data_IF_900776895135
#
_entry.id   IF_900776895135
#
_cell.length_a   1.000
_cell.length_b   1.000
_cell.length_c   1.000
_cell.angle_alpha   90.00
_cell.angle_beta   90.00
_cell.angle_gamma   90.00
#
_symmetry.space_group_name_H-M   'P 1'
#
loop_
_entity.id
_entity.type
_entity.pdbx_description
1 polymer ?
#
# COMPACT_ATOMS: atom_id res chain seq x y z
N UNK A 1 -20.53 5.01 3.49
CA UNK A 1 -20.36 3.35 2.72
C UNK A 1 -20.26 4.46 1.26
N UNK A 2 -19.08 5.65 1.24
CA UNK A 2 -19.22 5.88 -0.27
C UNK A 2 -17.97 5.31 -1.29
N UNK A 3 -17.13 4.72 -0.45
CA UNK A 3 -16.07 4.12 -1.23
C UNK A 3 -16.15 2.82 -2.22
N UNK A 4 -16.75 2.11 -1.91
CA UNK A 4 -17.44 1.05 -3.29
C UNK A 4 -18.19 1.62 -4.29
N UNK A 5 -18.81 2.68 -4.33
CA UNK A 5 -19.71 3.05 -5.06
C UNK A 5 -19.36 4.23 -5.90
N UNK A 6 -17.87 4.35 -5.47
CA UNK A 6 -17.18 5.30 -6.60
C UNK A 6 -16.35 4.39 -7.57
N UNK A 7 -16.16 3.20 -7.13
CA UNK A 7 -15.16 2.47 -8.03
C UNK A 7 -16.35 1.41 -8.96
N UNK A 8 -17.86 1.05 -8.16
CA UNK A 8 -19.11 0.86 -9.65
C UNK A 8 -19.06 1.67 -10.35
N UNK A 9 -19.46 2.98 -9.85
CA UNK A 9 -19.52 3.98 -10.61
C UNK A 9 -18.52 4.43 -12.27
N UNK A 10 -17.17 3.93 -11.85
CA UNK A 10 -16.43 4.23 -13.22
C UNK A 10 -16.81 2.85 -14.01
N UNK A 11 -17.73 2.01 -13.90
CA UNK A 11 -18.20 0.66 -14.81
C UNK A 11 -17.05 0.25 -14.98
N UNK A 12 -16.39 0.00 -14.08
CA UNK A 12 -15.23 -1.45 -13.64
C UNK A 12 -15.44 -2.22 -12.75
N UNK A 13 -16.73 -2.94 -13.69
CA UNK A 13 -16.28 -4.43 -12.53
C UNK A 13 -14.76 -5.20 -12.85
N UNK A 14 -14.39 -4.64 -11.46
CA UNK A 14 -12.93 -4.90 -11.27
C UNK A 14 -12.96 -6.63 -10.85
N UNK A 15 -12.50 -7.53 -11.53
CA UNK A 15 -12.38 -9.08 -10.48
C UNK A 15 -10.62 -8.92 -9.97
N UNK A 16 -11.24 -9.32 -8.56
CA UNK A 16 -9.62 -9.06 -8.18
C UNK A 16 -8.18 -8.97 -9.03
N UNK A 17 -8.60 -10.73 -9.18
CA UNK A 17 -7.65 -11.09 -10.24
C UNK A 17 -6.98 -10.28 -11.29
N UNK A 18 -7.28 -9.47 -11.92
CA UNK A 18 -6.59 -8.42 -13.03
C UNK A 18 -5.32 -7.61 -11.88
N UNK A 19 -5.78 -7.60 -11.02
CA UNK A 19 -5.11 -6.61 -10.36
C UNK A 19 -3.46 -7.24 -9.14
N UNK A 20 -4.18 -8.01 -8.86
CA UNK A 20 -3.51 -9.02 -8.40
C UNK A 20 -2.55 -9.95 -8.79
N UNK A 21 -1.88 -9.91 -10.14
CA UNK A 21 -1.28 -10.71 -10.74
C UNK A 21 0.17 -11.37 -10.05
N UNK A 22 0.91 -12.74 -10.78
CA UNK A 22 2.13 -12.83 -10.14
C UNK A 22 2.81 -11.68 -11.07
N UNK A 23 3.98 -10.95 -10.23
CA UNK A 23 4.65 -9.96 -10.33
C UNK A 23 4.10 -8.88 -11.08
N UNK A 24 3.66 -8.53 -10.02
CA UNK A 24 2.85 -7.35 -10.86
C UNK A 24 2.90 -6.34 -9.06
N UNK A 25 2.96 -5.22 -9.07
CA UNK A 25 3.43 -3.86 -7.84
C UNK A 25 2.24 -3.48 -7.70
N UNK A 26 1.26 -2.98 -6.98
CA UNK A 26 0.03 -1.90 -6.88
C UNK A 26 0.24 -1.30 -5.45
N UNK A 27 0.22 -0.01 -5.79
CA UNK A 27 0.13 1.28 -5.19
C UNK A 27 -1.25 1.40 -4.90
N UNK A 28 -1.33 1.70 -3.54
CA UNK A 28 -2.84 2.12 -3.03
C UNK A 28 -2.87 3.50 -2.16
N UNK A 29 -3.66 4.64 -2.68
CA UNK A 29 -3.69 5.42 -1.42
C UNK A 29 -4.88 5.65 -0.98
N UNK A 30 -5.03 6.19 0.57
CA UNK A 30 -6.01 5.99 1.05
C UNK A 30 -6.10 4.31 1.53
N UNK A 31 -5.41 3.43 1.54
CA UNK A 31 -5.59 2.06 1.68
C UNK A 31 -6.13 2.16 3.30
N UNK A 32 -6.35 2.85 3.97
CA UNK A 32 -7.65 2.75 5.51
C UNK A 32 -8.81 2.75 5.03
N UNK A 33 -9.11 3.20 4.02
CA UNK A 33 -10.63 2.89 3.15
C UNK A 33 -10.84 1.49 3.06
N UNK A 34 -9.35 0.80 2.18
CA UNK A 34 -9.91 -0.50 1.90
C UNK A 34 -10.25 -1.19 3.33
N UNK A 35 -11.31 -2.20 2.76
CA UNK A 35 -12.18 -2.94 3.76
C UNK A 35 -11.54 -4.11 4.18
N UNK A 36 -10.70 -4.97 3.16
CA UNK A 36 -9.89 -6.19 2.78
C UNK A 36 -8.12 -6.15 2.33
N UNK A 37 -7.92 -5.48 2.47
CA UNK A 37 -6.72 -5.26 2.13
C UNK A 37 -5.31 -6.65 1.76
N UNK A 38 -5.25 -6.94 1.14
CA UNK A 38 -4.13 -8.57 1.20
C UNK A 38 -3.34 -8.29 2.61
N UNK A 39 -3.44 -9.66 3.18
CA UNK A 39 -2.75 -9.59 4.44
C UNK A 39 -1.13 -9.83 3.90
N UNK A 40 -0.71 -10.05 3.22
CA UNK A 40 0.84 -9.65 3.01
C UNK A 40 1.27 -8.50 1.71
N UNK A 41 1.15 -6.85 2.65
CA UNK A 41 1.79 -6.37 2.00
C UNK A 41 2.87 -4.92 2.71
N UNK A 42 3.35 -4.44 2.27
CA UNK A 42 4.14 -3.29 2.33
C UNK A 42 3.21 -1.67 3.06
N UNK A 43 3.11 -1.45 4.18
CA UNK A 43 2.11 -0.44 4.71
C UNK A 43 3.12 0.80 4.95
N UNK A 44 3.10 2.11 3.75
CA UNK A 44 3.75 3.12 3.82
C UNK A 44 3.09 4.42 4.55
N UNK A 45 3.91 5.07 5.53
CA UNK A 45 2.80 5.82 6.20
C UNK A 45 3.64 7.16 6.28
N UNK A 46 3.48 8.72 5.25
CA UNK A 46 3.88 9.98 5.51
C UNK A 46 3.47 10.73 6.36
N UNK A 47 3.83 11.15 7.49
CA UNK A 47 3.80 11.90 8.35
C UNK A 47 4.22 13.74 8.25
N UNK A 48 3.92 14.61 8.74
CA UNK A 48 4.83 15.75 8.86
C UNK A 48 5.79 15.58 9.75
N UNK A 49 7.06 16.17 9.17
CA UNK A 49 7.68 16.61 10.41
C UNK A 49 7.93 17.41 10.61
N UNK A 50 8.76 17.89 12.09
CA UNK A 50 8.97 19.13 12.77
C UNK A 50 9.85 20.47 11.31
N UNK A 51 10.37 20.29 10.78
CA UNK A 51 10.90 20.83 9.69
C UNK A 51 9.90 20.40 8.46
N UNK A 52 8.98 21.52 7.88
CA UNK A 52 7.99 22.09 6.75
C UNK A 52 9.01 21.26 5.59
N UNK A 53 10.28 21.08 5.15
CA UNK A 53 10.56 20.80 3.89
C UNK A 53 11.27 19.24 3.81
N UNK A 54 10.74 18.70 4.86
CA UNK A 54 10.92 17.18 5.28
C UNK A 54 9.69 16.57 5.47
N UNK A 55 9.33 15.09 5.03
CA UNK A 55 8.45 14.49 5.21
C UNK A 55 8.68 13.06 6.55
N UNK A 56 8.09 12.79 7.80
CA UNK A 56 8.82 11.59 8.08
C UNK A 56 8.07 9.79 7.18
N UNK A 57 8.76 9.35 6.89
CA UNK A 57 8.57 7.98 6.19
C UNK A 57 8.54 7.03 6.81
N UNK A 58 7.28 6.29 7.80
CA UNK A 58 7.49 5.32 8.02
C UNK A 58 6.84 3.65 7.53
N UNK A 59 7.61 2.53 7.62
CA UNK A 59 7.19 1.90 6.54
C UNK A 59 7.07 0.26 7.39
N UNK A 60 6.00 -0.52 7.13
CA UNK A 60 6.14 -1.68 7.92
C UNK A 60 5.80 -2.99 7.01
N UNK A 61 6.11 -4.15 6.90
CA UNK A 61 5.75 -4.89 6.56
C UNK A 61 4.85 -6.00 7.10
N UNK A 62 3.83 -6.51 6.59
CA UNK A 62 3.05 -7.33 7.41
C UNK A 62 3.11 -8.51 7.43
N UNK A 63 3.84 -9.50 6.44
CA UNK A 63 4.09 -10.80 6.73
C UNK A 63 5.31 -11.29 5.60
N UNK A 64 5.27 -12.79 5.51
CA UNK A 64 6.02 -13.02 4.51
C UNK A 64 7.29 -11.93 3.46
N UNK A 65 6.93 -11.76 2.46
CA UNK A 65 7.03 -11.14 1.40
C UNK A 65 7.72 -9.73 1.59
N UNK A 66 6.57 -9.23 1.92
CA UNK A 66 6.41 -7.70 2.48
C UNK A 66 7.53 -7.37 3.36
N UNK A 67 7.92 -8.37 4.31
CA UNK A 67 8.98 -8.17 5.61
C UNK A 67 10.26 -8.69 5.13
N UNK A 68 10.33 -9.26 4.24
CA UNK A 68 11.82 -9.71 2.95
C UNK A 68 11.79 -8.50 2.22
N UNK A 69 11.00 -7.53 1.67
CA UNK A 69 11.57 -7.09 1.00
C UNK A 69 12.15 -5.50 1.51
N UNK A 70 10.94 -5.37 2.94
CA UNK A 70 11.10 -4.21 4.09
C UNK A 70 12.67 -4.11 4.64
N UNK A 71 13.30 -5.97 5.00
CA UNK A 71 14.59 -5.98 5.02
C UNK A 71 15.62 -5.63 4.21
N UNK A 72 15.37 -5.70 2.92
CA UNK A 72 16.73 -5.54 1.76
C UNK A 72 16.76 -4.18 1.85
N UNK A 73 15.35 -3.60 1.62
CA UNK A 73 15.80 -2.08 1.65
C UNK A 73 16.18 -1.72 2.16
N UNK A 74 16.29 -2.16 3.73
CA UNK A 74 17.00 -1.27 4.80
C UNK A 74 18.39 -1.57 4.73
N UNK A 75 18.91 -2.09 4.45
CA UNK A 75 20.41 -2.66 3.77
C UNK A 75 20.93 -2.09 2.66
N UNK A 76 20.24 -1.47 2.11
CA UNK A 76 20.58 -0.44 0.90
C UNK A 76 20.22 0.70 1.09
N UNK A 77 19.98 1.56 2.14
CA UNK A 77 20.13 2.88 2.77
C UNK A 77 21.15 2.70 4.02
N UNK A 78 21.88 2.00 4.05
CA UNK A 78 23.41 1.58 5.08
C UNK A 78 24.60 1.64 4.00
#
# INVERSE_FOLDING_TARGET
LAGFAAFEALGLDFEEDWFFGPDRVVVVEWAERWRSPPADHLALRLDHHADAALRRLSITGAAGRSLAALKRWRLELE
#
